data_IF_316079228408
#
_entry.id   IF_316079228408
#
_cell.length_a   1.000
_cell.length_b   1.000
_cell.length_c   1.000
_cell.angle_alpha   90.00
_cell.angle_beta   90.00
_cell.angle_gamma   90.00
#
_symmetry.space_group_name_H-M   'P 1'
#
loop_
_entity.id
_entity.type
_entity.pdbx_description
1 polymer ?
#
# COMPACT_ATOMS: atom_id res chain seq x y z
N UNK A 1 58.05 -39.66 -36.67
CA UNK A 1 56.65 -39.73 -35.64
C UNK A 1 56.84 -38.62 -34.86
N UNK A 2 56.02 -37.30 -34.89
CA UNK A 2 55.40 -36.85 -33.88
C UNK A 2 54.13 -36.45 -34.14
N UNK A 3 53.52 -37.36 -33.64
CA UNK A 3 51.90 -36.61 -33.46
C UNK A 3 51.68 -36.27 -31.56
N UNK A 4 51.08 -35.28 -32.29
CA UNK A 4 49.76 -34.85 -30.82
C UNK A 4 50.17 -33.63 -30.70
N UNK A 5 48.77 -32.50 -30.20
CA UNK A 5 47.34 -32.51 -30.43
C UNK A 5 46.78 -31.54 -30.28
N UNK A 6 45.82 -30.80 -31.08
CA UNK A 6 45.27 -29.66 -31.50
C UNK A 6 44.34 -29.72 -30.82
N UNK A 7 44.28 -28.74 -29.56
CA UNK A 7 43.22 -28.73 -28.61
C UNK A 7 42.57 -27.33 -29.21
N UNK A 8 41.68 -27.78 -29.83
CA UNK A 8 40.50 -26.52 -30.29
C UNK A 8 39.66 -26.41 -28.78
N UNK A 9 39.81 -24.64 -28.53
CA UNK A 9 38.88 -24.04 -27.39
C UNK A 9 37.69 -24.49 -27.75
N UNK A 10 36.87 -25.14 -27.23
CA UNK A 10 35.19 -24.78 -27.13
C UNK A 10 34.84 -23.20 -26.42
N UNK A 11 34.37 -22.62 -27.12
CA UNK A 11 33.49 -21.69 -26.99
C UNK A 11 32.26 -21.84 -26.01
N UNK A 12 32.28 -21.53 -24.59
CA UNK A 12 30.90 -21.94 -23.85
C UNK A 12 30.16 -20.83 -24.20
N UNK A 13 28.73 -20.90 -25.15
CA UNK A 13 27.80 -20.21 -25.17
C UNK A 13 27.02 -19.57 -24.27
N UNK A 14 27.02 -18.14 -24.18
CA UNK A 14 26.72 -17.22 -23.10
C UNK A 14 25.22 -17.98 -22.76
N UNK A 15 24.66 -17.57 -22.04
CA UNK A 15 23.19 -17.05 -21.90
C UNK A 15 22.54 -16.50 -22.29
N UNK A 16 21.43 -16.61 -22.76
CA UNK A 16 20.73 -15.22 -22.69
C UNK A 16 20.28 -14.76 -21.67
N UNK A 17 20.72 -13.36 -21.13
CA UNK A 17 19.77 -12.63 -20.23
C UNK A 17 18.35 -12.72 -20.24
N UNK A 18 17.64 -13.66 -19.58
CA UNK A 18 16.53 -13.23 -19.64
C UNK A 18 16.11 -12.35 -19.37
N UNK A 19 14.86 -11.56 -20.65
CA UNK A 19 14.70 -9.94 -20.22
C UNK A 19 13.87 -9.52 -19.21
N UNK A 20 13.94 -8.30 -18.44
CA UNK A 20 13.88 -7.97 -17.01
C UNK A 20 12.09 -7.84 -17.28
N UNK A 21 11.11 -9.11 -16.02
CA UNK A 21 10.08 -9.32 -16.40
C UNK A 21 9.79 -7.75 -16.00
N UNK A 22 8.56 -6.78 -16.28
CA UNK A 22 8.18 -5.98 -16.02
C UNK A 22 7.36 -6.38 -14.53
N UNK A 23 7.80 -4.87 -13.67
CA UNK A 23 7.29 -4.98 -12.11
C UNK A 23 5.80 -5.53 -12.03
N UNK A 24 4.94 -5.39 -13.25
CA UNK A 24 3.60 -5.20 -12.94
C UNK A 24 3.10 -7.12 -13.59
N UNK A 25 4.20 -7.77 -13.94
CA UNK A 25 4.07 -9.26 -14.24
C UNK A 25 3.77 -9.98 -13.36
N UNK A 26 2.69 -9.91 -12.19
CA UNK A 26 2.71 -10.88 -11.26
C UNK A 26 2.27 -11.98 -12.10
N UNK A 27 2.89 -13.30 -12.36
CA UNK A 27 2.52 -14.72 -12.55
C UNK A 27 1.71 -15.29 -11.40
N UNK A 28 1.31 -14.61 -10.61
CA UNK A 28 0.79 -14.80 -9.17
C UNK A 28 -0.69 -15.35 -9.88
N UNK A 29 -0.94 -16.59 -9.72
CA UNK A 29 -2.53 -17.36 -10.14
C UNK A 29 -3.32 -16.17 -9.26
N UNK A 30 -4.51 -15.79 -9.92
CA UNK A 30 -5.08 -14.62 -8.95
C UNK A 30 -5.83 -15.38 -7.83
N UNK A 31 -5.61 -15.72 -6.83
CA UNK A 31 -6.05 -16.39 -5.48
C UNK A 31 -7.41 -15.92 -5.53
N UNK A 32 -8.77 -16.78 -5.09
CA UNK A 32 -10.05 -16.15 -4.74
C UNK A 32 -9.78 -15.38 -3.58
N UNK A 33 -9.03 -14.98 -2.81
CA UNK A 33 -8.72 -14.01 -1.92
C UNK A 33 -8.61 -12.70 -3.03
N UNK A 34 -7.36 -12.61 -3.78
CA UNK A 34 -7.41 -11.67 -4.42
C UNK A 34 -8.85 -10.84 -5.32
N UNK A 35 -9.29 -12.05 -5.50
CA UNK A 35 -10.76 -11.58 -6.23
C UNK A 35 -11.32 -10.85 -5.25
N UNK A 36 -12.08 -11.37 -4.35
CA UNK A 36 -12.62 -11.05 -2.83
C UNK A 36 -12.03 -9.71 -2.74
N UNK A 37 -11.12 -9.55 -2.51
CA UNK A 37 -10.43 -8.02 -2.35
C UNK A 37 -10.96 -7.16 -3.47
N UNK A 38 -10.44 -7.27 -4.90
CA UNK A 38 -10.80 -6.53 -5.73
C UNK A 38 -12.37 -6.31 -5.82
N UNK A 39 -13.02 -7.40 -5.15
CA UNK A 39 -14.55 -7.27 -6.00
C UNK A 39 -15.17 -6.30 -4.55
N UNK A 40 -14.45 -5.76 -3.37
CA UNK A 40 -15.05 -5.57 -2.25
C UNK A 40 -14.09 -4.00 -2.48
N UNK A 41 -13.46 -3.91 -3.24
CA UNK A 41 -12.36 -2.90 -3.02
C UNK A 41 -13.04 -1.82 -4.35
N UNK A 42 -14.03 -2.30 -5.08
CA UNK A 42 -14.82 -2.09 -6.36
C UNK A 42 -16.17 -1.36 -6.09
N UNK A 43 -16.75 -2.12 -4.81
CA UNK A 43 -17.71 -1.97 -4.03
C UNK A 43 -17.54 -0.53 -3.22
N UNK A 44 -16.77 -0.93 -2.54
CA UNK A 44 -16.20 0.41 -1.96
C UNK A 44 -16.26 1.89 -2.78
N UNK A 45 -15.38 1.91 -4.07
CA UNK A 45 -15.44 2.99 -4.72
C UNK A 45 -16.24 3.15 -5.35
N UNK A 46 -17.33 2.34 -6.05
CA UNK A 46 -19.14 3.06 -6.55
C UNK A 46 -19.55 3.70 -5.32
N UNK A 47 -19.64 2.81 -4.27
CA UNK A 47 -19.99 3.81 -2.87
C UNK A 47 -19.66 5.27 -2.53
N UNK A 48 -18.24 5.47 -3.03
CA UNK A 48 -17.68 6.51 -2.83
C UNK A 48 -18.24 7.45 -3.79
N UNK A 49 -17.80 7.10 -5.05
CA UNK A 49 -18.95 7.94 -6.62
C UNK A 49 -20.28 8.45 -6.15
N UNK A 50 -21.16 7.38 -5.61
CA UNK A 50 -22.37 7.62 -5.60
C UNK A 50 -22.42 8.63 -4.36
N UNK A 51 -21.91 8.55 -3.03
CA UNK A 51 -22.06 9.60 -1.69
C UNK A 51 -21.34 11.21 -2.64
N UNK A 52 -20.46 10.96 -3.67
CA UNK A 52 -19.65 12.68 -4.24
C UNK A 52 -20.87 12.92 -5.56
N UNK A 53 -20.89 11.79 -6.05
CA UNK A 53 -22.36 12.29 -7.26
C UNK A 53 -22.96 13.52 -6.94
N UNK A 54 -23.03 14.61 -7.03
CA UNK A 54 -24.41 15.24 -6.88
C UNK A 54 -25.77 15.62 -7.71
N UNK A 55 -25.29 14.52 -9.23
CA UNK A 55 -26.82 14.89 -9.97
C UNK A 55 -27.69 14.18 -10.17
N UNK A 56 -27.45 13.07 -9.05
CA UNK A 56 -28.39 11.89 -7.96
C UNK A 56 -29.05 12.35 -7.20
N UNK A 57 -30.61 12.27 -7.13
CA UNK A 57 -31.32 12.51 -6.14
C UNK A 57 -30.78 12.24 -5.07
N UNK A 58 -31.54 12.60 -3.53
CA UNK A 58 -30.63 12.01 -2.12
C UNK A 58 -31.37 10.59 -1.70
N UNK A 59 -32.52 10.84 -2.62
CA UNK A 59 -33.66 9.29 -2.44
C UNK A 59 -33.13 8.24 -3.48
N UNK A 60 -32.10 8.59 -4.43
CA UNK A 60 -31.43 7.59 -5.48
C UNK A 60 -30.37 7.16 -4.69
N UNK A 61 -29.63 8.33 -4.41
CA UNK A 61 -28.49 7.98 -3.34
C UNK A 61 -28.50 6.93 -2.42
N UNK A 62 -29.52 7.17 -1.75
CA UNK A 62 -30.06 5.99 -0.67
C UNK A 62 -29.98 4.55 -1.02
N UNK A 63 -31.31 4.34 -2.17
CA UNK A 63 -31.35 2.95 -2.71
C UNK A 63 -30.09 2.47 -3.12
N UNK A 64 -29.09 3.15 -4.51
CA UNK A 64 -27.99 2.90 -4.84
C UNK A 64 -26.73 2.34 -3.38
N UNK A 65 -26.15 3.35 -2.35
CA UNK A 65 -26.16 3.04 -1.42
C UNK A 65 -26.62 1.83 -0.62
N UNK A 66 -27.82 1.50 -0.23
CA UNK A 66 -28.30 0.22 0.12
C UNK A 66 -28.36 -0.68 -0.76
N UNK A 67 -28.15 -1.02 -1.47
CA UNK A 67 -27.88 -2.15 -2.52
C UNK A 67 -26.62 -2.36 -2.67
N UNK A 68 -25.61 -1.56 -2.75
CA UNK A 68 -23.90 -1.86 -2.78
C UNK A 68 -23.39 -1.84 -0.95
N UNK A 69 -24.51 -1.84 -0.26
CA UNK A 69 -24.11 -1.99 1.21
C UNK A 69 -24.59 -3.25 1.15
N UNK A 70 -25.90 -4.20 0.79
CA UNK A 70 -26.17 -5.26 0.78
C UNK A 70 -24.85 -6.25 0.32
N UNK A 71 -24.48 -6.04 -0.88
CA UNK A 71 -23.76 -6.90 -2.10
C UNK A 71 -21.96 -6.82 -1.10
N UNK A 72 -22.11 -5.57 -0.12
CA UNK A 72 -20.50 -5.64 0.72
C UNK A 72 -20.70 -7.08 1.84
N UNK A 73 -21.88 -6.83 2.52
CA UNK A 73 -22.13 -7.90 3.57
C UNK A 73 -22.26 -9.09 2.83
N UNK A 74 -22.85 -9.01 1.94
CA UNK A 74 -22.58 -10.86 1.23
C UNK A 74 -21.63 -11.12 1.20
N UNK A 75 -20.25 -10.28 0.59
CA UNK A 75 -18.78 -10.36 0.39
C UNK A 75 -18.42 -10.63 1.45
N UNK A 76 -19.13 -10.92 2.56
CA UNK A 76 -18.17 -10.63 3.96
C UNK A 76 -17.83 -9.58 5.10
N UNK A 77 -18.18 -8.47 4.62
CA UNK A 77 -18.20 -6.98 4.77
C UNK A 77 -16.88 -6.43 4.96
N UNK A 78 -16.57 -5.53 5.56
CA UNK A 78 -15.54 -4.44 5.69
C UNK A 78 -14.36 -5.68 6.73
N UNK A 79 -14.87 -6.85 7.56
CA UNK A 79 -14.22 -7.00 8.09
C UNK A 79 -13.68 -8.39 7.70
N UNK A 80 -14.36 -9.10 6.55
CA UNK A 80 -13.57 -9.87 5.82
C UNK A 80 -12.42 -9.15 4.95
N UNK A 81 -12.98 -7.95 4.16
CA UNK A 81 -12.03 -7.68 3.04
C UNK A 81 -10.50 -7.54 4.21
N UNK A 82 -10.79 -6.49 5.40
CA UNK A 82 -9.44 -6.63 6.55
C UNK A 82 -8.96 -7.83 6.50
N UNK A 83 -9.03 -8.72 6.61
CA UNK A 83 -9.08 -10.00 7.49
C UNK A 83 -7.84 -10.77 5.98
N UNK A 84 -8.70 -10.77 4.82
CA UNK A 84 -8.29 -11.12 3.45
C UNK A 84 -7.06 -9.95 2.92
N UNK A 85 -6.86 -8.73 3.57
CA UNK A 85 -6.02 -8.17 2.86
C UNK A 85 -4.50 -7.92 4.08
N UNK A 86 -5.22 -8.55 5.64
CA UNK A 86 -4.02 -8.82 6.29
C UNK A 86 -3.23 -10.17 5.84
N UNK A 87 -4.32 -11.12 5.84
CA UNK A 87 -3.38 -12.43 5.33
C UNK A 87 -3.32 -12.56 3.78
N UNK A 88 -3.38 -11.62 3.02
CA UNK A 88 -2.39 -11.48 1.80
C UNK A 88 -0.89 -10.37 2.48
N UNK A 89 -1.27 -9.30 2.80
CA UNK A 89 0.40 -9.05 3.43
C UNK A 89 1.41 -9.85 4.05
N UNK A 90 0.40 -10.81 5.23
CA UNK A 90 1.46 -12.33 5.58
C UNK A 90 2.08 -13.30 4.70
N UNK A 91 0.99 -13.28 3.74
CA UNK A 91 1.44 -14.19 2.33
C UNK A 91 2.41 -13.66 1.81
N UNK A 92 2.07 -12.20 1.35
CA UNK A 92 3.00 -11.69 0.00
C UNK A 92 4.11 -11.88 1.28
N UNK A 93 4.56 -12.13 2.35
CA UNK A 93 6.03 -12.15 2.50
C UNK A 93 7.10 -12.19 2.50
N UNK A 94 7.34 -10.99 3.01
CA UNK A 94 8.79 -10.06 3.08
C UNK A 94 8.81 -9.03 2.46
N UNK A 95 7.66 -8.04 2.42
CA UNK A 95 7.73 -6.80 1.88
C UNK A 95 6.71 -5.60 2.84
N UNK A 96 6.20 -5.97 3.80
CA UNK A 96 5.77 -5.10 4.50
C UNK A 96 6.66 -3.48 4.67
N UNK A 97 6.20 -2.33 4.24
CA UNK A 97 6.54 -1.51 4.12
C UNK A 97 7.47 -0.76 5.15
N UNK A 98 6.68 -0.67 6.46
CA UNK A 98 7.10 -0.40 7.67
C UNK A 98 8.54 -1.25 7.97
N UNK A 99 9.21 -2.15 7.39
CA UNK A 99 10.19 -3.63 7.58
C UNK A 99 11.18 -2.92 6.52
N UNK A 100 10.57 -2.17 5.43
CA UNK A 100 11.65 -1.74 4.06
C UNK A 100 12.17 -0.68 5.10
N UNK A 101 11.13 0.10 5.31
CA UNK A 101 11.35 1.39 5.61
C UNK A 101 12.28 1.55 7.21
N UNK A 102 12.38 0.93 7.77
CA UNK A 102 13.29 0.87 8.86
C UNK A 102 14.37 0.68 9.12
N UNK A 103 14.83 -0.39 7.54
CA UNK A 103 15.60 -0.99 6.95
C UNK A 103 16.23 0.32 6.46
N UNK A 104 15.53 1.30 5.57
CA UNK A 104 16.31 2.26 5.33
C UNK A 104 16.85 3.33 5.99
N UNK A 105 16.05 3.67 7.00
CA UNK A 105 16.06 4.42 8.43
C UNK A 105 17.77 4.35 9.19
N UNK A 106 17.83 2.48 9.44
CA UNK A 106 19.07 2.30 9.93
C UNK A 106 20.13 2.36 8.74
N UNK A 107 19.94 2.40 7.59
CA UNK A 107 21.16 2.56 6.63
C UNK A 107 21.42 4.49 6.32
N UNK A 108 20.35 5.03 6.79
CA UNK A 108 20.91 6.54 6.51
C UNK A 108 21.09 6.96 7.76
N UNK A 109 21.24 6.05 9.18
CA UNK A 109 21.84 6.65 10.14
C UNK A 109 20.73 7.41 10.85
N UNK A 110 19.28 7.69 9.96
CA UNK A 110 18.00 8.15 10.47
C UNK A 110 17.74 7.80 12.19
N UNK A 111 18.43 8.36 13.23
CA UNK A 111 17.89 8.10 14.32
C UNK A 111 18.06 8.94 15.05
N UNK A 112 17.28 9.35 16.29
CA UNK A 112 17.55 10.68 17.20
C UNK A 112 18.69 10.15 17.73
N UNK A 113 19.57 11.78 18.45
CA UNK A 113 20.65 11.37 18.69
C UNK A 113 20.50 11.57 20.01
N UNK A 114 19.43 11.70 20.78
CA UNK A 114 19.15 11.80 22.50
C UNK A 114 18.20 10.40 22.89
N UNK A 115 18.12 10.19 24.02
CA UNK A 115 17.10 9.62 24.16
C UNK A 115 15.80 9.93 24.62
N UNK A 116 15.87 11.15 24.61
CA UNK A 116 14.95 11.55 25.14
C UNK A 116 13.54 12.00 24.02
N UNK A 117 14.06 12.40 22.77
CA UNK A 117 13.76 12.69 21.53
C UNK A 117 13.47 11.32 20.45
N UNK A 118 12.05 11.40 20.26
CA UNK A 118 11.36 10.61 19.67
C UNK A 118 11.26 11.02 17.72
N UNK A 119 11.60 10.07 16.97
CA UNK A 119 11.29 10.15 15.48
C UNK A 119 10.26 10.57 15.50
N UNK A 120 9.58 11.72 15.00
CA UNK A 120 7.85 12.09 14.67
C UNK A 120 7.47 11.48 12.95
N UNK A 121 6.59 10.40 13.22
CA UNK A 121 6.21 9.44 11.36
C UNK A 121 5.13 9.52 11.91
N UNK A 122 4.58 10.33 10.81
CA UNK A 122 3.50 10.38 9.63
C UNK A 122 3.20 8.30 8.70
N UNK A 123 2.13 7.77 9.19
CA UNK A 123 2.59 6.70 8.74
C UNK A 123 0.28 6.90 7.59
N UNK A 124 0.57 7.25 6.84
CA UNK A 124 -0.73 7.55 5.80
C UNK A 124 -1.33 6.59 4.96
N UNK A 125 -2.45 5.71 5.16
CA UNK A 125 -3.32 4.60 4.85
C UNK A 125 -2.99 3.42 5.62
N UNK A 126 -3.00 4.15 6.59
CA UNK A 126 -2.73 2.73 7.63
C UNK A 126 -3.07 1.27 8.20
N UNK A 127 -2.83 0.35 8.06
CA UNK A 127 -4.17 -0.92 8.32
C UNK A 127 -3.75 -1.06 9.75
N UNK A 128 -2.64 -0.48 10.64
CA UNK A 128 -2.56 -0.73 11.92
C UNK A 128 -0.59 -0.07 12.28
N UNK A 129 -0.88 0.54 13.52
CA UNK A 129 0.33 0.77 14.27
C UNK A 129 1.24 -0.47 13.88
N UNK A 130 2.42 0.32 12.46
CA UNK A 130 3.82 -1.18 12.40
C UNK A 130 4.88 -0.81 13.15
N UNK A 131 4.86 0.46 13.80
CA UNK A 131 6.02 0.95 13.99
C UNK A 131 6.16 0.30 16.35
N UNK A 132 4.97 -0.02 16.51
CA UNK A 132 4.92 -0.68 18.22
C UNK A 132 5.99 -0.93 18.88
N UNK A 133 6.91 -1.59 18.04
CA UNK A 133 8.22 -2.30 18.84
C UNK A 133 9.30 -1.75 18.43
N UNK A 134 9.24 0.12 18.00
CA UNK A 134 10.44 0.63 17.65
C UNK A 134 9.56 2.41 18.78
N UNK A 135 8.53 2.01 19.34
CA UNK A 135 8.03 3.36 19.99
C UNK A 135 9.36 3.63 21.33
N UNK A 136 10.29 3.02 21.56
CA UNK A 136 11.67 3.57 22.18
C UNK A 136 12.20 4.64 21.42
N UNK A 137 11.87 5.08 19.87
CA UNK A 137 12.48 6.01 19.40
C UNK A 137 11.97 6.72 18.31
N UNK A 138 10.55 6.01 17.98
CA UNK A 138 9.55 6.74 16.72
C UNK A 138 8.37 6.44 17.67
N UNK A 139 7.90 8.04 17.22
CA UNK A 139 6.69 8.31 17.58
C UNK A 139 5.89 8.57 16.22
N UNK A 140 5.19 7.02 15.74
CA UNK A 140 4.14 7.07 14.90
C UNK A 140 3.14 7.57 14.87
N UNK A 141 2.21 8.74 14.15
CA UNK A 141 0.77 8.98 14.06
C UNK A 141 0.52 8.19 12.72
N UNK A 142 -0.38 7.14 13.00
CA UNK A 142 -0.79 6.61 11.99
C UNK A 142 -2.16 7.16 11.73
N UNK A 143 -2.69 7.23 10.31
CA UNK A 143 -4.05 7.99 10.13
C UNK A 143 -4.26 7.17 8.56
N UNK A 144 -5.54 6.70 8.72
CA UNK A 144 -6.45 6.32 7.84
C UNK A 144 -8.00 7.20 7.56
N UNK A 145 -8.33 7.04 6.55
CA UNK A 145 -10.16 8.05 6.04
C UNK A 145 -11.22 7.26 6.81
N UNK A 146 -10.77 5.65 6.40
CA UNK A 146 -11.66 4.47 7.11
C UNK A 146 -10.78 3.78 7.89
N UNK A 147 -10.58 4.10 9.37
CA UNK A 147 -9.77 3.30 10.11
C UNK A 147 -10.38 1.51 10.60
N UNK A 148 -9.90 0.69 11.13
CA UNK A 148 -10.04 -0.60 11.25
C UNK A 148 -9.54 -1.12 12.65
N UNK A 149 -8.37 -0.29 12.85
CA UNK A 149 -7.59 -0.58 14.26
C UNK A 149 -7.65 0.26 14.94
N UNK A 150 -7.65 0.22 16.28
CA UNK A 150 -7.97 1.38 17.08
C UNK A 150 -6.70 2.19 17.56
N UNK A 151 -5.32 1.45 16.76
CA UNK A 151 -3.83 2.32 16.71
C UNK A 151 -4.03 3.35 15.48
N UNK A 152 -5.01 3.24 14.58
CA UNK A 152 -4.85 4.09 13.34
C UNK A 152 -5.88 4.97 13.52
N UNK A 153 -5.71 6.35 13.74
CA UNK A 153 -6.62 7.78 14.07
C UNK A 153 -7.27 7.93 12.07
N UNK A 154 -8.75 8.14 12.91
CA UNK A 154 -9.75 8.24 11.64
C UNK A 154 -9.21 10.13 10.93
N UNK A 155 -8.87 10.25 9.64
CA UNK A 155 -8.48 11.72 9.07
C UNK A 155 -8.09 11.30 8.02
N UNK A 156 -8.48 12.28 7.30
CA UNK A 156 -8.17 12.52 5.76
C UNK A 156 -6.96 13.55 5.32
N UNK A 157 -5.83 12.43 5.15
CA UNK A 157 -4.48 13.29 4.52
C UNK A 157 -4.44 14.46 4.02
N UNK A 158 -5.57 14.92 2.78
CA UNK A 158 -5.13 15.96 2.37
C UNK A 158 -5.69 17.29 2.86
N UNK A 159 -6.58 17.16 4.17
CA UNK A 159 -7.11 18.04 5.14
C UNK A 159 -6.51 17.97 6.57
N UNK A 160 -5.35 17.19 6.48
CA UNK A 160 -5.09 16.41 8.05
C UNK A 160 -3.85 17.59 8.63
N UNK A 161 -4.00 18.20 9.29
CA UNK A 161 -3.19 19.78 9.82
C UNK A 161 -3.15 19.39 11.26
N UNK A 162 -1.70 18.73 11.57
CA UNK A 162 -1.59 18.78 12.80
C UNK A 162 -0.23 20.28 13.58
N UNK A 163 -0.29 20.48 14.33
CA UNK A 163 0.60 21.72 15.16
C UNK A 163 2.33 20.76 15.27
N UNK A 164 1.76 19.58 15.03
CA UNK A 164 2.88 18.91 15.19
C UNK A 164 4.17 19.10 13.48
N UNK A 165 5.01 19.01 13.85
CA UNK A 165 5.78 18.94 12.36
C UNK A 165 6.42 17.42 12.44
N UNK A 166 6.30 16.37 10.83
CA UNK A 166 6.92 15.24 11.30
C UNK A 166 7.78 15.38 9.85
N UNK A 167 8.79 14.44 10.25
CA UNK A 167 10.22 14.45 9.96
C UNK A 167 9.97 13.04 8.79
N UNK A 168 9.23 11.86 8.86
CA UNK A 168 9.50 11.12 7.86
C UNK A 168 7.53 10.86 7.69
N UNK A 169 7.62 10.96 6.52
CA UNK A 169 5.71 10.84 6.01
C UNK A 169 5.74 9.53 5.10
N UNK A 170 5.14 8.42 5.09
CA UNK A 170 4.94 6.97 4.51
C UNK A 170 3.59 7.23 3.75
N UNK A 171 3.81 7.29 2.39
CA UNK A 171 2.68 6.97 1.69
C UNK A 171 2.72 5.60 0.90
N UNK A 172 1.93 4.87 1.26
CA UNK A 172 2.62 3.64 0.55
C UNK A 172 0.96 3.46 0.15
N UNK A 173 0.94 3.34 -0.90
CA UNK A 173 -0.18 2.92 -1.81
C UNK A 173 -1.71 3.89 -1.72
N UNK A 174 -1.62 4.37 -0.64
CA UNK A 174 -2.68 5.92 -0.94
C UNK A 174 -3.06 6.92 -2.01
N UNK A 175 -1.97 6.63 -2.96
CA UNK A 175 -2.23 6.87 -4.26
C UNK A 175 -3.22 6.49 -5.22
N UNK A 176 -3.47 5.28 -5.07
CA UNK A 176 -4.05 4.13 -5.53
C UNK A 176 -5.43 4.20 -5.94
N UNK A 177 -6.27 5.17 -5.07
CA UNK A 177 -7.37 4.86 -4.91
C UNK A 177 -8.38 5.77 -6.24
N UNK A 178 -7.27 6.72 -6.31
CA UNK A 178 -7.93 7.46 -7.83
C UNK A 178 -7.83 6.86 -9.07
N UNK A 179 -9.65 6.76 -9.38
CA UNK A 179 -9.49 6.00 -10.72
C UNK A 179 -9.36 7.03 -12.04
N UNK A 180 -8.83 8.09 -12.34
CA UNK A 180 -8.19 8.60 -12.96
C UNK A 180 -6.76 9.19 -13.34
N UNK A 181 -6.02 8.13 -14.28
CA UNK A 181 -4.62 8.65 -14.52
C UNK A 181 -4.33 10.27 -14.62
N UNK A 182 -5.03 11.25 -14.89
CA UNK A 182 -4.81 12.54 -15.23
C UNK A 182 -4.83 13.18 -13.72
N UNK A 183 -6.07 12.94 -12.80
CA UNK A 183 -6.00 13.43 -11.23
C UNK A 183 -4.93 12.82 -10.52
N UNK A 184 -4.16 11.30 -10.37
CA UNK A 184 -3.01 10.93 -10.12
C UNK A 184 -1.41 11.70 -10.54
N UNK A 185 -1.55 12.43 -11.39
CA UNK A 185 -0.74 12.88 -11.90
C UNK A 185 -0.55 14.71 -11.29
N UNK A 186 -1.64 15.49 -11.18
CA UNK A 186 -2.24 16.26 -10.23
C UNK A 186 -2.14 16.56 -9.15
N UNK A 187 -1.93 15.50 -8.50
CA UNK A 187 -1.41 15.30 -6.98
C UNK A 187 0.07 15.15 -6.97
N UNK A 188 0.75 14.94 -7.85
CA UNK A 188 2.18 14.78 -7.93
C UNK A 188 3.00 15.87 -8.40
N UNK A 189 2.46 16.72 -8.52
CA UNK A 189 2.90 18.33 -9.23
C UNK A 189 2.44 19.17 -8.55
N UNK A 190 1.73 20.01 -7.40
CA UNK A 190 1.64 20.81 -6.79
C UNK A 190 1.81 20.88 -5.27
N UNK A 191 3.53 20.61 -5.33
CA UNK A 191 4.03 21.17 -3.89
C UNK A 191 4.25 22.72 -4.43
N UNK A 192 3.37 23.42 -3.55
CA UNK A 192 4.21 24.99 -3.85
C UNK A 192 4.17 25.15 -2.11
#
# INVERSE_FOLDING_TARGET
MDTTNNKKKKWKKRKKKKNARPITESSYQIRKDGQLISKIHNLMKMMDKVKSDTSISSAEQRTKLSDLKKTLIECGGFQAYQTASKLGEEHHGQQNTSKWILKQMNKLTIRPSTKDERLKLLDVGALQDNYVNQKSWIDCTAIDINPCDQSVQKADFLTFTESKKFEVIILSLVINFIGNAAERGIQQITFK
#
